data_IF_885986374113
#
_entry.id   IF_885986374113
#
_cell.length_a   1.000
_cell.length_b   1.000
_cell.length_c   1.000
_cell.angle_alpha   90.00
_cell.angle_beta   90.00
_cell.angle_gamma   90.00
#
_symmetry.space_group_name_H-M   'P 1'
#
loop_
_entity.id
_entity.type
_entity.pdbx_description
1 polymer ?
#
# COMPACT_ATOMS: atom_id res chain seq x y z
N UNK A 1 15.91 0.05 -7.24
CA UNK A 1 15.05 0.16 -5.75
C UNK A 1 13.87 -0.15 -5.94
N UNK A 2 12.98 -0.25 -6.88
CA UNK A 2 11.94 -1.02 -6.79
C UNK A 2 11.89 -2.35 -6.09
N UNK A 3 12.48 -3.23 -7.00
CA UNK A 3 12.79 -4.42 -7.15
C UNK A 3 13.26 -4.58 -5.73
N UNK A 4 13.98 -4.10 -4.78
CA UNK A 4 14.58 -4.78 -3.22
C UNK A 4 13.33 -4.15 -2.52
N UNK A 5 12.07 -3.32 -3.19
CA UNK A 5 10.80 -3.12 -1.81
C UNK A 5 9.94 -4.11 -2.44
N UNK A 6 9.64 -4.62 -3.78
CA UNK A 6 8.81 -6.32 -3.90
C UNK A 6 9.30 -7.11 -2.89
N UNK A 7 10.80 -7.09 -3.20
CA UNK A 7 11.57 -8.10 -2.29
C UNK A 7 11.61 -8.23 -0.68
N UNK A 8 11.60 -6.99 -0.22
CA UNK A 8 11.18 -6.65 1.18
C UNK A 8 9.95 -7.26 1.35
N UNK A 9 8.85 -6.63 0.51
CA UNK A 9 6.83 -7.41 1.12
C UNK A 9 7.36 -8.70 0.73
N UNK A 10 7.77 -9.30 -0.29
CA UNK A 10 7.65 -11.05 -0.63
C UNK A 10 8.54 -11.64 0.85
N UNK A 11 9.36 -10.94 1.04
CA UNK A 11 10.02 -11.87 2.49
C UNK A 11 9.24 -11.47 4.37
N UNK A 12 8.84 -10.32 3.75
CA UNK A 12 8.08 -9.82 4.90
C UNK A 12 6.86 -9.19 4.95
N UNK A 13 6.10 -10.82 4.57
CA UNK A 13 4.34 -10.42 3.87
C UNK A 13 3.15 -9.91 4.39
N UNK A 14 3.45 -9.06 5.34
CA UNK A 14 2.67 -8.27 6.76
C UNK A 14 3.18 -6.99 6.25
N UNK A 15 2.23 -6.11 5.57
CA UNK A 15 2.64 -4.76 5.75
C UNK A 15 2.02 -3.72 7.25
N UNK A 16 2.63 -3.13 8.05
CA UNK A 16 1.59 -2.52 9.17
C UNK A 16 0.44 -0.97 8.33
N UNK A 17 -0.38 -1.17 8.27
CA UNK A 17 -1.63 -0.23 7.79
C UNK A 17 -2.05 0.51 8.84
N UNK A 18 -1.58 1.73 9.39
CA UNK A 18 -1.58 2.24 9.95
C UNK A 18 -2.94 3.87 9.64
N UNK A 19 -3.50 3.47 10.50
CA UNK A 19 -5.12 4.42 10.33
C UNK A 19 -4.87 5.12 11.55
N UNK A 20 -4.49 5.16 12.35
CA UNK A 20 -3.91 6.09 13.67
C UNK A 20 -2.57 6.32 14.17
N UNK A 21 -2.19 7.94 13.82
CA UNK A 21 -0.68 8.66 14.09
C UNK A 21 -0.06 7.73 15.41
N UNK A 22 -0.95 7.71 16.56
CA UNK A 22 -0.60 7.24 17.63
C UNK A 22 0.42 5.65 17.73
N UNK A 23 -0.19 4.75 16.43
CA UNK A 23 0.45 3.51 16.42
C UNK A 23 1.02 3.51 15.44
N UNK A 24 1.65 4.83 14.85
CA UNK A 24 3.16 4.43 14.12
C UNK A 24 4.29 4.17 15.12
N UNK A 25 4.32 4.29 16.36
CA UNK A 25 5.44 4.17 16.79
C UNK A 25 5.57 2.63 17.32
N UNK A 26 4.22 1.75 17.37
CA UNK A 26 4.03 0.46 17.34
C UNK A 26 4.16 -0.19 16.22
N UNK A 27 3.97 0.09 15.25
CA UNK A 27 3.92 -0.33 13.29
C UNK A 27 5.65 -0.31 13.63
N UNK A 28 6.41 0.93 13.79
CA UNK A 28 7.81 0.86 13.59
C UNK A 28 8.59 -0.21 14.42
N UNK A 29 8.47 -0.52 15.71
CA UNK A 29 8.47 -1.37 16.43
C UNK A 29 8.66 -2.81 16.18
N UNK A 30 7.32 -3.07 15.22
CA UNK A 30 6.78 -4.27 14.85
C UNK A 30 7.99 -4.91 14.08
N UNK A 31 7.47 -6.43 13.93
CA UNK A 31 8.29 -7.45 13.02
C UNK A 31 8.14 -6.62 11.05
N UNK A 32 7.10 -6.05 10.81
CA UNK A 32 7.12 -5.50 9.69
C UNK A 32 7.48 -4.77 9.39
N UNK A 33 8.30 -4.95 7.85
CA UNK A 33 9.27 -3.86 7.41
C UNK A 33 9.30 -2.59 6.41
N UNK A 34 7.52 -2.68 5.76
CA UNK A 34 6.89 -2.25 5.07
C UNK A 34 5.59 -1.33 5.92
N UNK A 35 5.67 -0.14 5.95
CA UNK A 35 4.16 0.32 6.56
C UNK A 35 3.50 1.36 5.60
N UNK A 36 2.42 1.15 5.99
CA UNK A 36 1.54 1.66 5.02
C UNK A 36 0.76 3.04 6.32
N UNK A 37 0.75 4.56 6.01
CA UNK A 37 0.30 5.60 6.71
C UNK A 37 -0.80 5.95 5.23
N UNK A 38 -2.06 5.42 6.46
CA UNK A 38 -3.60 5.65 6.26
C UNK A 38 -4.13 6.71 6.97
N UNK A 39 -3.33 7.64 7.64
CA UNK A 39 -3.28 8.67 8.00
C UNK A 39 -2.55 10.04 8.68
N UNK A 40 -2.56 10.73 8.64
CA UNK A 40 -1.77 11.93 8.94
C UNK A 40 -2.50 13.30 7.95
N UNK A 41 -1.85 14.69 8.29
CA UNK A 41 -1.91 16.00 7.14
C UNK A 41 -0.64 16.69 7.14
N UNK A 42 -0.84 17.99 6.55
CA UNK A 42 0.34 18.46 6.35
C UNK A 42 1.24 18.78 7.09
N UNK A 43 0.48 18.74 8.36
CA UNK A 43 1.71 19.33 9.76
C UNK A 43 2.32 18.28 9.98
N UNK A 44 2.07 16.92 9.84
CA UNK A 44 2.31 15.89 10.37
C UNK A 44 2.98 14.74 9.35
N UNK A 45 2.85 14.75 8.16
CA UNK A 45 3.14 13.43 7.32
C UNK A 45 4.40 13.63 6.84
N UNK A 46 5.26 14.65 6.78
CA UNK A 46 7.04 14.50 6.89
C UNK A 46 7.32 13.83 8.27
N UNK A 47 7.48 14.54 9.11
CA UNK A 47 7.80 14.24 10.36
C UNK A 47 7.32 12.16 10.75
N UNK A 48 6.43 11.91 10.07
CA UNK A 48 5.89 10.45 10.20
C UNK A 48 7.06 9.48 9.28
N UNK A 49 6.85 10.03 7.95
CA UNK A 49 7.56 9.41 6.81
C UNK A 49 8.69 9.63 7.12
N UNK A 50 9.81 10.77 7.80
CA UNK A 50 10.69 10.86 8.47
C UNK A 50 11.25 9.44 9.85
N UNK A 51 10.45 9.52 10.40
CA UNK A 51 10.21 8.89 11.82
C UNK A 51 10.29 7.33 11.29
N UNK A 52 9.42 6.84 10.42
CA UNK A 52 9.57 5.45 9.87
C UNK A 52 10.74 5.29 9.03
N UNK A 53 11.46 6.08 8.15
CA UNK A 53 12.60 5.72 7.68
C UNK A 53 13.89 5.84 8.49
N UNK A 54 13.60 6.38 9.58
CA UNK A 54 15.22 6.42 9.88
C UNK A 54 15.59 5.36 11.22
N UNK A 55 13.90 4.75 11.10
CA UNK A 55 13.98 3.25 11.96
C UNK A 55 14.21 2.19 10.77
N UNK A 56 14.93 2.19 9.68
CA UNK A 56 15.19 1.57 8.54
C UNK A 56 13.55 0.84 8.14
N UNK A 57 12.81 1.08 8.24
CA UNK A 57 11.39 0.93 7.36
C UNK A 57 11.23 1.53 6.14
N UNK A 58 10.22 0.90 5.75
CA UNK A 58 9.51 1.47 4.17
C UNK A 58 8.42 2.34 4.38
N UNK A 59 8.90 3.23 4.38
CA UNK A 59 7.11 4.40 4.54
C UNK A 59 6.17 4.49 2.94
N UNK A 60 5.38 3.76 3.02
CA UNK A 60 4.20 4.82 2.03
C UNK A 60 3.07 4.96 2.57
N UNK A 61 2.94 6.87 1.82
CA UNK A 61 1.20 7.56 2.10
C UNK A 61 0.57 6.91 0.94
N UNK A 62 -0.83 7.51 2.01
CA UNK A 62 -1.77 7.14 0.74
C UNK A 62 -2.59 8.30 0.55
N UNK A 63 -1.95 8.69 -0.46
CA UNK A 63 -2.28 10.65 -1.33
C UNK A 63 -3.51 10.71 -1.03
N UNK A 64 -4.40 10.23 -1.31
CA UNK A 64 -5.88 10.25 -0.84
C UNK A 64 -6.24 10.97 0.29
N UNK A 65 -6.09 10.45 1.60
CA UNK A 65 -6.13 10.46 3.27
C UNK A 65 -5.59 11.53 3.62
N UNK A 66 -4.50 12.30 2.98
CA UNK A 66 -3.68 13.41 3.71
C UNK A 66 -4.60 14.16 3.59
N UNK A 67 -4.99 14.81 4.78
CA UNK A 67 -5.75 15.92 5.40
C UNK A 67 -4.97 17.48 5.01
N UNK A 68 -5.65 18.48 4.72
CA UNK A 68 -5.20 19.60 4.18
C UNK A 68 -4.05 19.32 3.07
N UNK A 69 -3.64 18.88 2.15
CA UNK A 69 -3.00 18.45 0.84
C UNK A 69 -3.83 18.30 0.14
N UNK A 70 -3.48 19.36 -1.30
CA UNK A 70 -4.67 18.89 -2.58
C UNK A 70 -4.29 17.71 -3.32
N UNK A 71 -5.40 17.54 -3.96
CA UNK A 71 -5.39 16.52 -4.72
C UNK A 71 -5.42 16.50 -6.41
N UNK A 72 -3.89 16.97 -6.31
CA UNK A 72 -3.95 17.69 -7.70
C UNK A 72 -2.22 16.88 -8.08
N UNK A 73 -2.07 17.13 -9.07
CA UNK A 73 -0.44 16.73 -9.29
C UNK A 73 0.80 17.50 -9.08
N UNK A 74 0.66 18.76 -8.17
CA UNK A 74 1.01 20.28 -7.67
C UNK A 74 1.49 19.23 -6.26
N UNK A 75 0.64 18.69 -5.64
CA UNK A 75 0.85 18.45 -4.38
C UNK A 75 1.54 16.57 -4.60
N UNK A 76 1.77 16.16 -5.57
CA UNK A 76 2.59 15.05 -5.70
C UNK A 76 4.02 15.15 -6.03
N UNK A 77 4.18 16.33 -6.62
CA UNK A 77 5.37 17.12 -6.66
C UNK A 77 6.29 17.35 -5.31
N UNK A 78 5.14 18.26 -4.52
CA UNK A 78 5.42 18.42 -2.92
C UNK A 78 5.92 17.46 -2.42
N UNK A 79 5.06 16.34 -2.19
CA UNK A 79 5.55 14.49 -1.55
C UNK A 79 6.67 14.37 -2.39
N UNK A 80 6.60 14.29 -3.80
CA UNK A 80 7.94 13.80 -3.70
C UNK A 80 9.74 14.77 -3.30
N UNK A 81 8.97 15.76 -3.41
CA UNK A 81 10.63 16.68 -3.59
C UNK A 81 10.60 16.98 -1.59
N UNK A 82 9.54 17.35 -0.76
CA UNK A 82 9.68 17.76 0.44
C UNK A 82 9.28 16.69 1.44
N UNK A 83 8.65 15.48 0.97
CA UNK A 83 7.80 14.56 2.52
C UNK A 83 8.89 13.44 1.75
N UNK A 84 9.68 13.14 0.68
CA UNK A 84 9.88 11.64 -0.12
C UNK A 84 9.60 10.45 0.56
N UNK A 85 8.33 9.86 0.45
CA UNK A 85 8.09 8.77 1.37
C UNK A 85 8.85 7.74 0.16
N UNK A 86 8.78 6.10 0.22
CA UNK A 86 9.35 5.40 -0.80
C UNK A 86 8.02 5.54 -1.66
N UNK A 87 6.65 5.04 -1.55
CA UNK A 87 6.20 5.41 -2.30
C UNK A 87 4.46 6.02 -2.17
N UNK A 88 3.27 6.14 -3.02
CA UNK A 88 2.28 6.44 -2.79
C UNK A 88 1.26 4.97 -3.17
N UNK A 89 0.06 5.58 -2.06
CA UNK A 89 -1.14 4.20 -2.66
C UNK A 89 -2.35 5.38 -2.42
N UNK A 90 -2.72 5.15 -3.93
CA UNK A 90 -4.19 6.08 -4.26
C UNK A 90 -4.90 5.26 -5.22
N UNK A 91 -6.48 5.61 -5.29
CA UNK A 91 -7.34 5.25 -6.47
C UNK A 91 -7.18 5.73 -7.76
N UNK A 92 -6.63 6.61 -7.63
CA UNK A 92 -6.80 7.88 -8.85
C UNK A 92 -5.28 7.65 -9.68
N UNK A 93 -5.95 7.29 -11.00
CA UNK A 93 -4.63 7.00 -12.35
C UNK A 93 -3.92 8.20 -12.23
N UNK A 94 -4.23 9.34 -12.21
CA UNK A 94 -3.91 10.17 -13.00
C UNK A 94 -2.70 10.80 -12.15
N UNK A 95 -3.09 10.43 -10.47
CA UNK A 95 -1.96 10.88 -9.43
C UNK A 95 -0.73 9.78 -9.53
N UNK A 96 -0.80 8.26 -9.91
CA UNK A 96 0.05 7.04 -10.07
C UNK A 96 0.98 7.62 -10.72
N UNK A 97 0.08 7.78 -12.40
CA UNK A 97 0.75 7.74 -13.42
C UNK A 97 1.90 9.16 -13.02
N UNK A 98 1.58 10.52 -12.61
CA UNK A 98 2.62 11.71 -12.79
C UNK A 98 3.46 11.30 -11.05
N UNK A 99 3.08 10.60 -10.49
CA UNK A 99 4.05 9.88 -9.17
C UNK A 99 5.29 9.07 -9.73
N UNK A 100 4.65 8.05 -10.85
CA UNK A 100 6.08 7.60 -11.33
C UNK A 100 7.32 8.62 -12.20
N UNK A 101 6.44 9.21 -12.64
CA UNK A 101 7.64 10.74 -13.05
C UNK A 101 8.46 11.17 -12.14
N UNK A 102 8.29 10.94 -11.01
CA UNK A 102 9.03 11.47 -9.90
C UNK A 102 10.12 10.12 -9.36
N UNK A 103 9.66 8.67 -9.59
CA UNK A 103 10.67 7.83 -9.24
C UNK A 103 9.78 7.20 -7.96
N UNK A 104 8.53 7.66 -7.46
CA UNK A 104 8.11 7.35 -6.44
C UNK A 104 7.30 6.01 -6.57
N UNK A 105 7.66 4.94 -6.04
CA UNK A 105 6.71 3.87 -6.07
C UNK A 105 5.20 3.89 -5.89
N UNK A 106 4.46 3.13 -7.06
CA UNK A 106 3.00 3.34 -7.27
C UNK A 106 2.23 2.54 -6.93
N UNK A 107 1.07 2.64 -5.86
CA UNK A 107 0.47 1.61 -5.82
C UNK A 107 -0.91 1.70 -5.61
N UNK A 108 -2.05 1.00 -6.89
CA UNK A 108 -3.16 1.19 -7.25
C UNK A 108 -3.77 0.69 -6.25
N UNK A 109 -4.36 0.93 -5.30
CA UNK A 109 -5.50 0.51 -4.75
C UNK A 109 -6.57 0.38 -5.39
N UNK A 110 -7.98 -0.87 -5.34
CA UNK A 110 -8.54 -1.25 -5.97
C UNK A 110 -9.91 -1.51 -5.27
N UNK A 111 -11.01 -1.35 -4.95
CA UNK A 111 -11.89 -1.86 -4.10
C UNK A 111 -12.81 -3.23 -5.19
N UNK A 112 -13.14 -4.23 -4.93
CA UNK A 112 -13.79 -5.41 -5.12
C UNK A 112 -14.65 -5.27 -4.36
N UNK A 113 -16.03 -4.51 -4.68
CA UNK A 113 -17.41 -4.15 -4.02
C UNK A 113 -18.68 -5.14 -4.82
N UNK A 114 -18.20 -5.63 -6.84
CA UNK A 114 -18.95 -6.06 -7.08
C UNK A 114 -17.72 -6.65 -8.56
N UNK A 115 -18.70 -7.61 -9.73
CA UNK A 115 -17.97 -7.55 -10.50
C UNK A 115 -17.72 -6.30 -11.86
N UNK A 116 -18.22 -5.27 -11.73
CA UNK A 116 -18.38 -3.95 -12.62
C UNK A 116 -16.98 -3.75 -11.92
N UNK A 117 -16.65 -3.34 -10.83
CA UNK A 117 -15.64 -2.88 -10.04
C UNK A 117 -14.59 -3.56 -10.82
N UNK A 118 -14.57 -5.11 -10.19
CA UNK A 118 -13.23 -5.97 -10.76
C UNK A 118 -12.71 -5.42 -12.21
N UNK A 119 -13.88 -5.61 -13.46
CA UNK A 119 -13.70 -5.71 -14.63
C UNK A 119 -13.08 -4.31 -14.83
N UNK A 120 -13.27 -3.29 -14.18
CA UNK A 120 -12.91 -2.04 -14.32
C UNK A 120 -11.51 -2.08 -13.55
N UNK A 121 -11.52 -2.20 -12.74
CA UNK A 121 -10.20 -2.25 -11.65
C UNK A 121 -9.28 -2.90 -12.31
N UNK A 122 -9.18 -4.15 -13.50
CA UNK A 122 -8.27 -4.88 -14.36
C UNK A 122 -7.96 -3.70 -15.35
N UNK A 123 -9.02 -3.21 -16.01
CA UNK A 123 -8.57 -2.63 -17.08
C UNK A 123 -8.34 -1.31 -16.82
N UNK A 124 -7.93 -0.87 -15.81
CA UNK A 124 -7.57 0.96 -15.07
C UNK A 124 -5.93 0.50 -14.82
N UNK A 125 -5.81 -0.98 -13.86
CA UNK A 125 -4.42 -1.34 -13.77
C UNK A 125 -3.57 -1.93 -14.87
N UNK A 126 -3.84 -2.44 -15.96
CA UNK A 126 -3.29 -3.11 -16.92
C UNK A 126 -2.88 -1.85 -17.98
N UNK A 127 -3.77 -0.48 -17.58
CA UNK A 127 -3.82 0.50 -18.15
C UNK A 127 -2.46 1.34 -17.94
N UNK A 128 -2.40 1.83 -16.56
CA UNK A 128 -1.74 2.23 -15.88
C UNK A 128 -0.34 1.70 -15.54
N UNK A 129 0.17 -0.08 -15.39
CA UNK A 129 0.64 -0.02 -14.64
C UNK A 129 1.69 0.22 -13.73
N UNK A 130 1.16 0.20 -12.63
CA UNK A 130 1.40 0.35 -11.57
C UNK A 130 2.36 -0.27 -10.76
N UNK A 131 3.62 0.07 -9.41
CA UNK A 131 4.24 -0.83 -9.50
C UNK A 131 3.97 -2.23 -8.70
N UNK A 132 2.43 -2.13 -8.05
CA UNK A 132 1.68 -2.76 -7.47
C UNK A 132 0.36 -2.57 -7.25
N UNK A 133 -0.69 -3.48 -7.60
CA UNK A 133 -2.25 -3.56 -6.73
C UNK A 133 -2.48 -3.47 -5.76
N UNK A 134 -3.27 -3.36 -4.24
CA UNK A 134 -3.57 -3.18 -3.58
C UNK A 134 -5.19 -3.74 -4.00
N UNK A 135 -5.20 -5.47 -3.48
CA UNK A 135 -7.00 -5.65 -3.22
C UNK A 135 -7.78 -5.21 -2.48
N UNK A 136 -8.63 -4.28 -1.99
CA UNK A 136 -9.52 -4.92 -0.61
C UNK A 136 -10.94 -5.25 -0.99
N UNK A 137 -11.77 -6.10 -0.28
CA UNK A 137 -11.08 -6.79 0.64
C UNK A 137 -9.98 -7.66 0.71
N UNK A 138 -9.05 -8.14 1.67
CA UNK A 138 -8.05 -8.93 1.49
C UNK A 138 -8.89 -10.62 1.92
N UNK A 139 -9.89 -10.71 2.47
CA UNK A 139 -10.75 -11.63 2.75
C UNK A 139 -11.09 -12.56 1.40
N UNK A 140 -11.01 -12.09 0.29
CA UNK A 140 -11.37 -13.06 -0.45
C UNK A 140 -10.20 -13.42 -1.77
N UNK A 141 -9.97 -15.09 -1.53
CA UNK A 141 -8.71 -15.67 -2.06
C UNK A 141 -9.05 -15.69 -3.38
N UNK A 142 -10.46 -15.79 -3.79
CA UNK A 142 -10.99 -16.09 -5.08
C UNK A 142 -10.52 -15.36 -6.17
N UNK A 143 -11.04 -13.81 -5.99
CA UNK A 143 -10.49 -12.27 -6.29
C UNK A 143 -9.27 -12.11 -6.24
N UNK A 144 -8.27 -12.12 -5.18
CA UNK A 144 -7.27 -12.75 -5.02
C UNK A 144 -6.61 -13.50 -6.23
N UNK A 145 -6.95 -14.49 -6.50
CA UNK A 145 -6.15 -15.36 -7.70
C UNK A 145 -6.54 -14.81 -8.85
N UNK A 146 -7.76 -14.52 -9.09
CA UNK A 146 -7.99 -14.14 -10.06
C UNK A 146 -7.57 -12.95 -11.17
N UNK A 147 -7.10 -11.92 -9.94
CA UNK A 147 -6.43 -10.70 -10.24
C UNK A 147 -5.13 -10.74 -10.32
N UNK A 148 -4.62 -11.68 -9.44
CA UNK A 148 -3.14 -12.40 -9.79
C UNK A 148 -3.08 -12.87 -10.99
N UNK A 149 -3.36 -14.01 -11.70
CA UNK A 149 -3.44 -14.24 -13.29
C UNK A 149 -3.69 -13.53 -14.30
N UNK A 150 -4.65 -12.31 -13.96
CA UNK A 150 -4.94 -11.30 -15.02
C UNK A 150 -4.00 -10.35 -15.00
N UNK A 151 -3.51 -9.37 -14.07
CA UNK A 151 -2.96 -8.66 -14.08
C UNK A 151 -1.27 -9.32 -14.10
N UNK A 152 0.00 -8.41 -14.87
CA UNK A 152 1.03 -8.86 -14.41
C UNK A 152 1.95 -7.90 -13.43
N UNK A 153 1.43 -7.30 -12.36
CA UNK A 153 1.83 -6.25 -11.77
C UNK A 153 1.98 -7.39 -10.15
N UNK A 154 2.40 -7.31 -9.20
CA UNK A 154 2.20 -7.68 -8.02
C UNK A 154 1.45 -7.65 -6.96
N UNK A 155 0.38 -8.46 -6.77
CA UNK A 155 -0.73 -8.18 -5.88
C UNK A 155 -0.58 -7.70 -4.40
N UNK A 156 -0.91 -7.33 -3.56
CA UNK A 156 -1.15 -6.60 -2.36
C UNK A 156 -2.49 -7.04 -1.66
N UNK A 157 -2.89 -8.22 -0.84
CA UNK A 157 -4.55 -8.38 0.14
C UNK A 157 -4.09 -6.90 1.07
N UNK A 158 -5.61 -6.38 0.93
CA UNK A 158 -5.44 -5.38 1.95
C UNK A 158 -7.25 -5.47 2.59
N UNK A 159 -7.35 -5.29 3.61
CA UNK A 159 -8.59 -4.75 4.80
C UNK A 159 -9.14 -6.06 5.08
N UNK A 160 -9.67 -6.08 6.29
CA UNK A 160 -10.55 -7.27 7.02
C UNK A 160 -9.98 -8.43 7.44
N UNK A 161 -8.50 -8.26 6.60
CA UNK A 161 -7.69 -9.53 7.34
C UNK A 161 -7.23 -9.48 8.88
N UNK A 162 -7.44 -10.54 10.07
CA UNK A 162 -7.45 -10.62 11.47
C UNK A 162 -7.12 -11.82 11.86
N UNK A 163 -6.30 -12.73 10.78
CA UNK A 163 -6.09 -13.74 11.20
C UNK A 163 -4.98 -14.22 10.54
N UNK A 164 -3.95 -15.24 11.22
CA UNK A 164 -2.95 -15.80 10.28
C UNK A 164 -3.41 -16.37 9.43
N UNK A 165 -4.41 -17.09 9.85
CA UNK A 165 -5.29 -17.86 8.45
C UNK A 165 -5.40 -17.23 7.10
N UNK A 166 -6.29 -16.09 7.38
CA UNK A 166 -6.52 -15.44 6.23
C UNK A 166 -5.32 -14.67 5.76
N UNK A 167 -4.45 -14.23 6.57
CA UNK A 167 -2.75 -13.62 5.51
C UNK A 167 -2.25 -15.08 4.91
N UNK A 168 -2.47 -16.31 5.49
CA UNK A 168 -1.89 -17.03 4.68
C UNK A 168 -2.59 -17.60 3.81
N UNK A 169 -4.11 -17.88 3.62
CA UNK A 169 -5.24 -17.43 2.17
C UNK A 169 -4.52 -17.01 1.22
N UNK A 170 -4.32 -15.37 1.51
CA UNK A 170 -4.26 -14.39 0.86
C UNK A 170 -3.18 -14.63 -0.03
N UNK A 171 -2.03 -15.14 0.53
CA UNK A 171 -0.06 -15.39 -0.06
C UNK A 171 -0.80 -16.55 -0.91
N UNK A 172 -1.28 -17.51 -0.30
CA UNK A 172 -1.51 -19.05 -1.34
C UNK A 172 -2.60 -18.38 -2.61
N UNK A 173 -3.63 -17.09 -2.26
CA UNK A 173 -4.50 -17.06 -3.63
C UNK A 173 -2.90 -16.07 -4.35
N UNK A 174 -2.17 -15.54 -4.29
CA UNK A 174 -1.38 -14.91 -5.40
C UNK A 174 -0.93 -13.64 -4.92
N UNK A 175 -1.09 -13.20 -3.82
CA UNK A 175 -0.83 -11.93 -2.97
C UNK A 175 0.87 -12.20 -2.80
N UNK A 176 1.84 -11.17 -2.80
CA UNK A 176 2.97 -11.10 -2.46
C UNK A 176 2.90 -10.38 -1.00
N UNK A 177 2.21 -9.91 -0.54
CA UNK A 177 1.98 -9.28 0.68
C UNK A 177 0.80 -8.93 1.44
N UNK A 178 0.00 -9.07 2.66
CA UNK A 178 -0.85 -8.45 2.94
C UNK A 178 -0.70 -7.07 3.61
N UNK A 179 -1.79 -6.13 3.48
CA UNK A 179 -1.92 -4.60 4.10
C UNK A 179 -2.99 -5.54 5.41
N UNK A 180 -2.75 -4.88 6.86
CA UNK A 180 -3.80 -5.31 7.98
C UNK A 180 -3.66 -3.80 8.61
N UNK A 181 -4.87 -3.84 9.48
CA UNK A 181 -4.95 -2.36 10.91
C UNK A 181 -4.84 -3.23 11.93
N UNK A 182 -4.68 -4.79 11.71
CA UNK A 182 -4.47 -5.63 13.13
C UNK A 182 -3.35 -5.48 13.33
N UNK A 183 -3.23 -4.95 14.65
CA UNK A 183 -1.70 -4.67 15.01
C UNK A 183 -0.96 -6.26 15.55
N UNK A 184 -1.95 -7.55 16.26
CA UNK A 184 -1.04 -8.86 16.88
C UNK A 184 -0.92 -9.14 15.65
N UNK A 185 -1.19 -9.34 14.51
CA UNK A 185 -0.62 -9.56 13.15
C UNK A 185 0.62 -8.73 12.89
N UNK A 186 1.16 -7.89 12.97
CA UNK A 186 2.42 -7.00 13.51
C UNK A 186 3.40 -7.51 13.76
N UNK A 187 3.45 -8.75 14.66
CA UNK A 187 4.17 -9.14 15.56
C UNK A 187 4.25 -10.92 15.36
N UNK A 188 3.55 -11.05 14.14
CA UNK A 188 3.81 -12.47 14.05
C UNK A 188 5.24 -13.00 13.15
N UNK A 189 5.63 -14.01 13.84
CA UNK A 189 7.01 -14.50 12.65
C UNK A 189 6.33 -15.51 11.48
#
# INVERSE_FOLDING_TARGET
MKDKILETMTEFPIIAAVREIKDVKEAVSSNTQVIFLLAGDIMNICDLVDFIKKNGKIAFIHFDLIEGLGKDTKAVEYIAERIKPHGIISTRNNILDHAKDFGLFSIQRLFMLDSQALKTGLSSAKQIRPDAVEILPGIMPSIIKEVANDVLMPVIAGGLVRTKEEVINAIKAGAIAVSTSEKSLWFIE
#
